data_IF_039721379286
#
_entry.id   IF_039721379286
#
_cell.length_a   1.000
_cell.length_b   1.000
_cell.length_c   1.000
_cell.angle_alpha   90.00
_cell.angle_beta   90.00
_cell.angle_gamma   90.00
#
_symmetry.space_group_name_H-M   'P 1'
#
loop_
_entity.id
_entity.type
_entity.pdbx_description
1 polymer ?
#
# COMPACT_ATOMS: atom_id res chain seq x y z
N UNK A 1 10.13 2.42 -7.59
CA UNK A 1 9.93 3.81 -8.75
C UNK A 1 11.64 3.57 -9.30
N UNK A 2 11.99 3.81 -10.49
CA UNK A 2 13.22 3.55 -11.08
C UNK A 2 13.66 4.98 -11.43
N UNK A 3 14.11 5.93 -11.18
CA UNK A 3 14.85 7.41 -11.50
C UNK A 3 15.29 7.13 -12.60
N UNK A 4 16.04 6.78 -13.46
CA UNK A 4 16.30 6.73 -14.56
C UNK A 4 15.21 7.21 -15.69
N UNK A 5 14.28 6.27 -15.44
CA UNK A 5 13.07 6.12 -17.06
C UNK A 5 12.06 6.95 -16.10
N UNK A 6 11.73 7.12 -15.14
CA UNK A 6 10.48 7.33 -14.24
C UNK A 6 9.10 6.19 -13.84
N UNK A 7 9.30 5.13 -14.14
CA UNK A 7 9.33 3.80 -14.00
C UNK A 7 8.83 3.56 -12.91
N UNK A 8 8.16 2.55 -12.64
CA UNK A 8 8.03 1.64 -11.60
C UNK A 8 8.08 -0.21 -11.86
N UNK A 9 8.18 -0.72 -11.04
CA UNK A 9 8.10 -2.10 -10.68
C UNK A 9 7.08 -2.72 -9.60
N UNK A 10 6.63 -3.34 -9.55
CA UNK A 10 5.40 -4.41 -8.81
C UNK A 10 6.66 -5.29 -8.07
N UNK A 11 6.37 -5.64 -6.70
CA UNK A 11 6.42 -6.75 -5.95
C UNK A 11 5.58 -6.80 -4.69
N UNK A 12 6.13 -8.23 -4.32
CA UNK A 12 5.03 -8.77 -3.27
C UNK A 12 6.13 -9.05 -2.21
N UNK A 13 5.14 -9.45 -1.42
CA UNK A 13 5.48 -9.47 0.35
C UNK A 13 4.96 -10.47 0.87
N UNK A 14 5.07 -11.78 1.08
CA UNK A 14 4.64 -12.70 1.66
C UNK A 14 4.36 -11.82 3.46
N UNK A 15 3.06 -12.21 4.19
CA UNK A 15 2.49 -11.34 5.26
C UNK A 15 2.80 -12.46 6.39
N UNK A 16 3.23 -11.76 7.68
CA UNK A 16 3.82 -12.09 8.81
C UNK A 16 3.11 -11.10 9.79
N UNK A 17 2.93 -11.85 10.95
CA UNK A 17 2.20 -11.00 12.19
C UNK A 17 3.13 -10.74 13.33
N UNK A 18 4.51 -10.60 12.82
CA UNK A 18 5.21 -9.94 13.72
C UNK A 18 5.47 -8.63 12.51
N UNK A 19 5.49 -7.30 13.33
CA UNK A 19 5.66 -5.92 12.52
C UNK A 19 7.38 -5.79 11.80
N UNK A 20 8.21 -6.24 12.49
CA UNK A 20 9.53 -6.08 12.20
C UNK A 20 10.31 -6.94 11.49
N UNK A 21 9.74 -8.08 11.38
CA UNK A 21 10.13 -9.58 10.01
C UNK A 21 9.26 -9.02 9.05
N UNK A 22 7.92 -8.07 9.07
CA UNK A 22 6.96 -7.90 7.99
C UNK A 22 7.87 -7.11 7.57
N UNK A 23 8.15 -5.99 7.70
CA UNK A 23 8.73 -4.20 7.32
C UNK A 23 10.51 -4.83 6.57
N UNK A 24 11.16 -5.73 7.56
CA UNK A 24 12.50 -6.26 6.90
C UNK A 24 12.09 -6.78 5.48
N UNK A 25 11.34 -7.88 5.53
CA UNK A 25 10.65 -8.48 3.71
C UNK A 25 9.87 -7.60 3.11
N UNK A 26 9.33 -6.27 3.48
CA UNK A 26 8.88 -5.28 2.00
C UNK A 26 10.06 -4.80 2.17
N UNK A 27 10.64 -4.10 2.92
CA UNK A 27 12.14 -3.01 2.54
C UNK A 27 12.96 -4.62 1.74
N UNK A 28 13.06 -5.92 1.92
CA UNK A 28 13.84 -6.46 1.36
C UNK A 28 13.67 -6.56 -0.25
N UNK A 29 12.39 -6.78 -0.69
CA UNK A 29 11.41 -6.93 -1.87
C UNK A 29 11.19 -5.90 -2.68
N UNK A 30 11.59 -5.09 -1.62
CA UNK A 30 11.61 -3.44 -2.95
C UNK A 30 12.67 -3.29 -3.06
N UNK A 31 13.78 -3.39 -2.54
CA UNK A 31 15.42 -3.58 -3.01
C UNK A 31 15.40 -4.50 -3.89
N UNK A 32 14.53 -5.62 -4.37
CA UNK A 32 14.83 -6.19 -4.96
C UNK A 32 14.11 -5.89 -6.28
N UNK A 33 12.58 -5.46 -6.14
CA UNK A 33 12.04 -4.03 -6.93
C UNK A 33 12.83 -3.46 -8.07
N UNK A 34 13.90 -2.64 -7.63
CA UNK A 34 14.86 -1.74 -7.88
C UNK A 34 15.65 -2.07 -8.54
N UNK A 35 16.13 -3.56 -8.62
CA UNK A 35 16.94 -3.98 -9.19
C UNK A 35 16.42 -4.71 -10.79
N UNK A 36 15.03 -4.91 -10.78
CA UNK A 36 14.47 -5.55 -11.96
C UNK A 36 13.64 -4.73 -12.38
N UNK A 37 13.36 -5.12 -14.00
CA UNK A 37 12.07 -3.80 -14.56
C UNK A 37 11.08 -4.72 -15.42
N UNK A 38 9.86 -4.35 -15.29
CA UNK A 38 8.64 -4.57 -15.50
C UNK A 38 8.14 -4.62 -14.26
N UNK A 39 6.43 -5.04 -14.79
CA UNK A 39 5.28 -5.12 -14.04
C UNK A 39 5.31 -5.78 -12.65
N UNK A 40 5.87 -6.76 -12.66
CA UNK A 40 5.77 -8.26 -12.01
C UNK A 40 7.38 -8.70 -11.65
N UNK A 41 8.07 -8.40 -10.80
CA UNK A 41 9.35 -8.64 -10.50
C UNK A 41 10.07 -9.76 -10.12
N UNK A 42 8.34 -10.46 -9.04
CA UNK A 42 8.64 -11.47 -8.65
C UNK A 42 7.47 -13.19 -8.50
N UNK A 43 7.99 -13.75 -9.13
CA UNK A 43 6.96 -14.65 -9.27
C UNK A 43 6.12 -15.30 -8.20
N UNK A 44 4.78 -15.99 -8.64
CA UNK A 44 4.38 -16.67 -7.23
C UNK A 44 3.46 -15.87 -6.30
N UNK A 45 2.87 -15.16 -7.07
CA UNK A 45 1.76 -14.26 -6.42
C UNK A 45 0.79 -14.60 -5.51
N UNK A 46 0.56 -14.92 -4.23
CA UNK A 46 -0.78 -15.81 -3.99
C UNK A 46 -2.09 -14.82 -4.50
N UNK A 47 -2.86 -15.14 -5.07
CA UNK A 47 -4.55 -14.82 -5.51
C UNK A 47 -5.51 -13.87 -4.44
N UNK A 48 -4.97 -14.31 -2.74
CA UNK A 48 -5.48 -13.66 -1.85
C UNK A 48 -4.50 -12.63 -1.82
N UNK A 49 -4.42 -11.54 -2.03
CA UNK A 49 -3.65 -10.20 -1.90
C UNK A 49 -4.47 -8.54 -1.40
N UNK A 50 -3.98 -7.85 -0.97
CA UNK A 50 -4.00 -6.38 -1.22
C UNK A 50 -3.02 -5.81 -1.69
N UNK A 51 -3.15 -4.30 -2.75
CA UNK A 51 -2.15 -3.77 -3.30
C UNK A 51 -1.70 -2.30 -2.49
N UNK A 52 -0.91 -2.11 -1.94
CA UNK A 52 -0.51 -0.93 -1.67
C UNK A 52 0.40 0.09 -2.25
N UNK A 53 -0.08 1.24 -2.95
CA UNK A 53 0.63 2.09 -3.29
C UNK A 53 0.83 3.40 -2.89
N UNK A 54 1.99 4.32 -3.22
CA UNK A 54 2.05 5.48 -2.49
C UNK A 54 2.68 6.36 -3.67
N UNK A 55 2.22 7.66 -3.21
CA UNK A 55 2.39 8.87 -4.24
C UNK A 55 2.96 10.05 -3.61
N UNK A 56 4.13 9.86 -3.05
CA UNK A 56 4.92 10.48 -1.89
C UNK A 56 5.37 12.40 -2.43
N UNK A 57 5.11 12.61 -4.34
CA UNK A 57 5.17 13.99 -4.50
C UNK A 57 4.02 14.28 -4.20
N UNK A 58 2.25 13.28 -4.48
CA UNK A 58 1.27 14.79 -4.41
C UNK A 58 0.05 14.30 -3.45
N UNK A 59 -0.55 15.51 -2.80
CA UNK A 59 -1.69 15.19 -1.90
C UNK A 59 -2.78 15.10 -3.31
N UNK A 60 -3.77 14.27 -2.68
CA UNK A 60 -4.96 14.36 -3.02
C UNK A 60 -6.32 14.43 -2.06
N UNK A 61 -7.36 14.82 -2.36
CA UNK A 61 -8.51 14.91 -1.79
C UNK A 61 -9.04 13.34 -2.21
N UNK A 62 -9.05 12.98 -3.08
CA UNK A 62 -9.86 11.44 -3.64
C UNK A 62 -8.94 11.20 -4.72
N UNK A 63 -9.15 9.35 -4.56
CA UNK A 63 -8.49 8.70 -5.43
C UNK A 63 -9.36 7.63 -6.59
N UNK A 64 -9.28 7.33 -7.15
CA UNK A 64 -10.02 6.48 -8.28
C UNK A 64 -10.07 5.42 -9.02
N UNK A 65 -9.40 4.25 -8.49
CA UNK A 65 -9.28 3.55 -9.58
C UNK A 65 -9.63 2.45 -10.60
N UNK A 66 -9.47 1.98 -11.93
CA UNK A 66 -10.67 1.60 -12.53
C UNK A 66 -9.74 0.29 -13.59
N UNK A 67 -10.68 -0.43 -13.54
CA UNK A 67 -10.13 -1.83 -14.22
C UNK A 67 -10.34 -1.54 -15.54
N UNK A 68 -9.18 -1.73 -16.40
CA UNK A 68 -9.12 -1.83 -17.96
C UNK A 68 -10.37 -1.89 -18.70
N UNK A 69 -10.97 -2.82 -18.39
CA UNK A 69 -11.89 -3.79 -19.17
C UNK A 69 -13.42 -3.57 -18.37
N UNK A 70 -13.99 -2.46 -17.14
CA UNK A 70 -14.98 -2.04 -16.37
C UNK A 70 -15.30 -3.00 -15.83
N UNK A 71 -14.04 -4.54 -15.16
CA UNK A 71 -14.57 -4.94 -14.18
C UNK A 71 -13.97 -4.70 -12.68
N UNK A 72 -14.64 -5.51 -11.69
CA UNK A 72 -14.47 -4.94 -10.02
C UNK A 72 -12.71 -5.81 -9.71
N UNK A 73 -12.03 -4.81 -8.94
CA UNK A 73 -11.15 -5.68 -8.00
C UNK A 73 -11.76 -5.78 -7.01
N UNK A 74 -11.37 -7.04 -6.37
CA UNK A 74 -12.36 -7.71 -5.87
C UNK A 74 -10.87 -7.94 -4.32
N UNK A 75 -9.67 -7.31 -4.56
CA UNK A 75 -8.44 -7.24 -3.49
C UNK A 75 -8.92 -5.45 -3.62
N UNK A 76 -8.49 -5.18 -1.80
CA UNK A 76 -8.07 -3.51 -1.93
C UNK A 76 -7.16 -3.21 -2.46
N UNK A 77 -7.32 -2.26 -2.67
CA UNK A 77 -6.18 -0.63 -3.27
C UNK A 77 -6.20 0.54 -2.53
N UNK A 78 -4.92 0.02 -1.79
CA UNK A 78 -4.48 1.41 -0.72
C UNK A 78 -3.92 2.16 -1.19
N UNK A 79 -3.93 3.56 -1.44
CA UNK A 79 -3.55 4.40 -1.69
C UNK A 79 -3.03 5.42 -0.79
N UNK A 80 -1.86 6.16 -0.55
CA UNK A 80 -1.24 6.43 0.54
C UNK A 80 -0.30 8.39 -0.66
N UNK A 81 -0.68 9.34 -0.41
CA UNK A 81 -0.52 10.61 -1.06
C UNK A 81 0.99 10.95 0.03
N UNK A 82 1.32 12.40 -0.88
CA UNK A 82 2.36 13.22 0.38
C UNK A 82 1.15 13.98 1.89
N UNK A 83 2.20 13.85 2.72
CA UNK A 83 1.99 14.21 3.94
C UNK A 83 1.99 15.59 4.03
N UNK A 84 1.28 16.36 4.70
CA UNK A 84 1.38 17.36 4.80
C UNK A 84 2.13 18.32 5.75
N UNK A 85 2.44 19.85 6.23
CA UNK A 85 3.39 19.90 7.21
C UNK A 85 2.90 20.28 9.14
N UNK A 86 1.98 19.54 9.24
CA UNK A 86 1.19 18.82 10.45
C UNK A 86 1.14 17.31 10.57
N UNK A 87 1.92 16.69 9.30
CA UNK A 87 2.03 15.21 9.31
C UNK A 87 0.68 14.51 9.23
N UNK A 88 0.05 15.00 8.33
CA UNK A 88 -0.82 14.76 7.66
C UNK A 88 -1.11 14.12 6.44
N UNK A 89 -1.66 12.83 6.20
CA UNK A 89 -1.30 12.16 5.10
C UNK A 89 -2.74 11.32 4.74
N UNK A 90 -2.99 11.82 3.79
CA UNK A 90 -3.94 11.59 2.85
C UNK A 90 -3.97 9.43 2.41
N UNK A 91 -4.95 9.01 3.16
CA UNK A 91 -5.28 7.13 2.45
C UNK A 91 -6.18 7.15 2.34
N UNK A 92 -6.22 6.77 1.12
CA UNK A 92 -7.37 6.32 -0.11
C UNK A 92 -7.64 4.17 0.25
N UNK A 93 -8.92 3.74 0.27
CA UNK A 93 -8.81 2.19 -0.04
C UNK A 93 -10.64 2.64 -1.21
N UNK A 94 -9.77 1.68 -2.21
CA UNK A 94 -10.75 1.47 -2.61
C UNK A 94 -11.03 -0.30 -3.11
N UNK A 95 -12.40 -0.80 -3.10
CA UNK A 95 -12.54 -1.99 -2.79
C UNK A 95 -14.22 -2.29 -3.76
N UNK A 96 -14.42 -3.29 -4.39
CA UNK A 96 -16.07 -3.10 -4.67
C UNK A 96 -16.68 -3.37 -3.52
N UNK A 97 -17.87 -2.92 -3.83
CA UNK A 97 -18.61 -2.73 -2.57
C UNK A 97 -19.22 -4.47 -2.65
N UNK A 98 -19.20 -5.36 -3.42
CA UNK A 98 -19.29 -6.49 -3.07
C UNK A 98 -18.50 -7.62 -2.43
N UNK A 99 -17.59 -7.05 -1.76
CA UNK A 99 -16.44 -7.44 -0.69
C UNK A 99 -16.47 -7.11 0.78
N UNK A 100 -16.76 -5.14 0.52
CA UNK A 100 -17.01 -4.53 1.52
C UNK A 100 -18.09 -3.69 1.41
N UNK A 101 -18.88 -3.15 2.55
CA UNK A 101 -19.23 -1.63 2.54
C UNK A 101 -18.79 -0.92 3.40
N UNK A 102 -19.54 0.24 3.87
CA UNK A 102 -19.46 1.30 4.34
C UNK A 102 -18.44 1.14 5.93
N UNK A 103 -19.45 0.10 6.79
CA UNK A 103 -18.68 -0.14 7.76
C UNK A 103 -17.22 -0.91 7.94
N UNK A 104 -17.35 -1.65 7.04
CA UNK A 104 -15.88 -2.30 7.09
C UNK A 104 -14.73 -1.19 6.62
N UNK A 105 -14.88 -0.34 5.94
CA UNK A 105 -14.42 1.09 5.64
C UNK A 105 -13.96 1.66 6.77
N UNK A 106 -14.98 2.05 7.59
CA UNK A 106 -14.78 2.73 8.61
C UNK A 106 -13.91 2.24 9.46
N UNK A 107 -14.38 0.47 9.75
CA UNK A 107 -13.39 -0.08 11.02
C UNK A 107 -12.08 0.04 10.53
N UNK A 108 -11.63 -0.01 9.13
CA UNK A 108 -10.16 -0.13 8.04
C UNK A 108 -9.52 1.21 9.02
N UNK A 109 -10.30 2.49 8.80
CA UNK A 109 -9.54 3.57 9.48
C UNK A 109 -9.62 3.67 10.27
N UNK A 110 -10.51 3.41 11.40
CA UNK A 110 -10.48 3.46 12.56
C UNK A 110 -9.09 2.81 13.38
N UNK A 111 -8.97 1.22 12.89
CA UNK A 111 -7.84 0.62 13.11
C UNK A 111 -6.36 1.07 12.60
N UNK A 112 -6.53 1.59 11.31
CA UNK A 112 -5.06 2.37 10.63
C UNK A 112 -4.77 3.28 11.67
N UNK A 113 -5.23 4.02 11.93
CA UNK A 113 -5.57 5.58 12.96
C UNK A 113 -4.95 4.69 14.28
N UNK A 114 -5.66 3.69 14.44
CA UNK A 114 -4.87 3.11 16.29
C UNK A 114 -3.99 2.61 16.26
N UNK A 115 -3.31 2.01 15.06
CA UNK A 115 -1.90 1.68 14.93
C UNK A 115 -0.70 2.53 14.73
N UNK A 116 -1.07 3.63 13.95
CA UNK A 116 -0.09 4.29 13.69
C UNK A 116 0.20 5.51 14.75
N UNK A 117 -1.12 5.51 15.55
CA UNK A 117 -0.76 6.03 16.73
C UNK A 117 -0.22 5.45 18.30
N UNK A 118 0.07 4.51 17.75
CA UNK A 118 0.68 3.48 18.84
C UNK A 118 2.42 4.15 19.16
N UNK A 119 2.88 4.59 20.37
CA UNK A 119 4.20 5.14 20.14
C UNK A 119 5.21 4.04 20.03
N UNK A 120 4.76 2.85 19.56
CA UNK A 120 6.55 1.81 19.11
C UNK A 120 6.81 2.17 18.15
N UNK A 121 5.90 2.55 17.13
CA UNK A 121 6.57 3.31 15.94
C UNK A 121 7.68 4.47 15.70
N UNK A 122 7.41 5.25 17.20
CA UNK A 122 8.77 5.72 17.68
C UNK A 122 9.73 5.26 18.08
N UNK A 123 9.95 4.35 18.53
CA UNK A 123 11.38 3.81 19.42
C UNK A 123 11.93 2.77 18.86
N UNK A 124 12.26 2.57 17.49
CA UNK A 124 12.49 1.43 17.04
C UNK A 124 12.90 1.51 15.56
N UNK A 125 12.80 2.61 15.08
CA UNK A 125 13.01 2.79 13.45
C UNK A 125 14.52 3.91 14.08
N UNK A 126 15.54 3.93 14.77
CA UNK A 126 16.72 4.43 14.87
C UNK A 126 17.38 3.36 14.27
#
# INVERSE_FOLDING_TARGET
>A
FHEEDHTFSDCWTDFTDDFYSFYKNITSDMELGKTKRGIKVKEGQPANFYCVSCTPWTAFTAVSSRMVNGGAAFFPIITAGKYDDNYQMPVNITIAHAVADGYHIGLFFEYLQKEISKEYLNSNLE
#
